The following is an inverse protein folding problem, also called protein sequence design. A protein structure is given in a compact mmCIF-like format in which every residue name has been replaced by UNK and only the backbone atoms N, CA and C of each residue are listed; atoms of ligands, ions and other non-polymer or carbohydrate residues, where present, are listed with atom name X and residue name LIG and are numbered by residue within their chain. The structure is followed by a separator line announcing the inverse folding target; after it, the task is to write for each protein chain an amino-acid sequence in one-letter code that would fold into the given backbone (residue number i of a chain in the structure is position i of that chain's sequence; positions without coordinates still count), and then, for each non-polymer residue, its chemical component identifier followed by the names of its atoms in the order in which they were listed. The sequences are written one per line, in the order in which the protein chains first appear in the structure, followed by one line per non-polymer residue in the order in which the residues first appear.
data_IF_842187193882
#
_entry.id   IF_842187193882
#
_cell.length_a   1.000
_cell.length_b   1.000
_cell.length_c   1.000
_cell.angle_alpha   90.00
_cell.angle_beta   90.00
_cell.angle_gamma   90.00
#
_symmetry.space_group_name_H-M   'P 1'
#
loop_
_entity.id
_entity.type
_entity.pdbx_description
1 polymer ?
#
# COMPACT_ATOMS: atom_id res chain seq x y z
N UNK A 1 -26.48 -9.62 -45.22
CA UNK A 1 -25.91 -8.29 -44.87
C UNK A 1 -25.27 -9.06 -43.65
N UNK A 2 -24.30 -9.11 -43.27
CA UNK A 2 -23.73 -9.73 -41.73
C UNK A 2 -22.53 -8.23 -41.32
N UNK A 3 -23.14 -7.92 -40.06
CA UNK A 3 -22.41 -7.05 -39.13
C UNK A 3 -21.70 -7.29 -38.15
N UNK A 4 -20.66 -7.54 -38.56
CA UNK A 4 -19.26 -8.35 -37.58
C UNK A 4 -18.92 -7.31 -36.53
N UNK A 5 -19.58 -7.01 -35.58
CA UNK A 5 -19.43 -6.35 -34.27
C UNK A 5 -17.89 -6.79 -33.90
N UNK A 6 -17.13 -6.03 -34.56
CA UNK A 6 -15.39 -5.50 -33.88
C UNK A 6 -15.24 -5.62 -32.44
N UNK A 7 -15.34 -6.60 -31.83
CA UNK A 7 -14.62 -6.47 -30.41
C UNK A 7 -13.30 -6.57 -30.30
N UNK A 8 -13.18 -4.97 -29.97
CA UNK A 8 -11.59 -4.60 -29.61
C UNK A 8 -10.97 -5.26 -28.59
N UNK A 9 -10.48 -6.48 -29.01
CA UNK A 9 -9.54 -6.96 -28.10
C UNK A 9 -8.33 -6.24 -27.33
N UNK A 10 -7.92 -5.95 -26.61
CA UNK A 10 -6.88 -4.98 -25.82
C UNK A 10 -6.15 -6.67 -26.10
N UNK A 11 -5.01 -6.48 -26.59
CA UNK A 11 -4.08 -6.89 -26.41
C UNK A 11 -2.86 -6.61 -25.61
N UNK A 12 -2.42 -6.88 -24.34
CA UNK A 12 -1.79 -6.44 -23.82
C UNK A 12 -0.31 -6.61 -24.18
N UNK A 13 0.32 -5.88 -24.08
CA UNK A 13 2.11 -5.70 -24.69
C UNK A 13 2.62 -6.29 -23.12
N UNK A 14 3.36 -7.04 -23.04
CA UNK A 14 3.94 -7.89 -21.73
C UNK A 14 4.62 -6.91 -20.67
N UNK A 15 4.03 -6.28 -19.79
CA UNK A 15 4.07 -5.28 -19.10
C UNK A 15 5.07 -5.38 -18.25
N UNK A 16 6.69 -4.72 -18.14
CA UNK A 16 7.09 -4.99 -17.16
C UNK A 16 6.84 -5.41 -16.35
N UNK A 17 7.02 -5.96 -15.01
CA UNK A 17 6.71 -6.10 -13.51
C UNK A 17 6.90 -4.83 -12.71
N UNK A 18 7.93 -3.72 -13.24
CA UNK A 18 7.47 -2.14 -12.77
C UNK A 18 6.50 -1.19 -13.03
N UNK A 19 5.90 -1.53 -14.81
CA UNK A 19 4.84 -1.38 -15.06
C UNK A 19 3.50 -1.67 -14.71
N UNK A 20 3.43 -2.86 -14.11
CA UNK A 20 1.96 -3.46 -13.59
C UNK A 20 1.73 -2.48 -11.83
N UNK A 21 2.81 -2.36 -11.42
CA UNK A 21 2.76 -2.14 -10.03
C UNK A 21 2.34 -0.51 -10.06
N UNK A 22 3.27 0.13 -10.97
CA UNK A 22 2.62 1.72 -11.03
C UNK A 22 1.31 1.92 -11.72
N UNK A 23 0.59 0.94 -12.47
CA UNK A 23 -0.41 1.04 -12.71
C UNK A 23 -1.57 0.63 -11.98
N UNK A 24 -1.05 -0.54 -10.78
CA UNK A 24 -1.80 -0.85 -9.70
C UNK A 24 -1.94 0.87 -8.62
N UNK A 25 -0.77 1.70 -8.63
CA UNK A 25 -0.93 2.72 -7.61
C UNK A 25 -1.64 3.91 -8.28
N UNK A 26 -1.42 3.71 -9.43
CA UNK A 26 -2.63 4.83 -10.22
C UNK A 26 -4.39 4.46 -9.80
N UNK A 27 -4.41 3.32 -10.22
CA UNK A 27 -6.00 2.92 -10.74
C UNK A 27 -6.35 2.97 -8.85
N UNK A 28 -5.91 2.24 -8.31
CA UNK A 28 -6.39 2.19 -6.71
C UNK A 28 -6.50 3.50 -6.01
N UNK A 29 -5.15 4.51 -6.32
CA UNK A 29 -5.24 6.07 -5.77
C UNK A 29 -6.02 6.56 -6.16
N UNK A 30 -6.66 6.48 -7.28
CA UNK A 30 -8.07 6.81 -7.76
C UNK A 30 -9.39 6.20 -7.18
N UNK A 31 -9.42 5.09 -6.78
CA UNK A 31 -10.30 4.11 -6.19
C UNK A 31 -10.43 5.23 -4.55
N UNK A 32 -9.07 5.32 -3.92
CA UNK A 32 -9.35 5.87 -2.60
C UNK A 32 -9.92 7.08 -2.46
N UNK A 33 -9.23 8.39 -3.46
CA UNK A 33 -9.41 9.39 -3.24
C UNK A 33 -10.65 10.09 -3.79
N UNK A 34 -11.60 9.28 -4.62
CA UNK A 34 -12.98 8.96 -4.54
C UNK A 34 -13.88 8.52 -3.79
N UNK A 35 -13.21 7.70 -2.74
CA UNK A 35 -14.10 7.23 -2.07
C UNK A 35 -15.31 8.43 -0.94
N UNK A 36 -14.86 9.04 -0.60
CA UNK A 36 -16.32 10.26 -0.40
C UNK A 36 -16.52 11.09 -1.34
N UNK A 37 -16.15 11.13 -2.70
CA UNK A 37 -16.69 11.90 -3.62
C UNK A 37 -15.91 13.33 -3.81
N UNK A 38 -14.71 13.21 -2.77
CA UNK A 38 -13.63 14.75 -2.79
C UNK A 38 -12.54 14.41 -2.79
N UNK A 39 -11.68 14.71 -3.94
CA UNK A 39 -10.64 14.87 -4.18
C UNK A 39 -10.12 15.90 -3.72
N UNK A 40 -8.66 15.97 -2.51
CA UNK A 40 -8.21 16.66 -1.41
C UNK A 40 -6.88 17.11 -2.34
N UNK A 41 -6.82 18.38 -1.98
CA UNK A 41 -5.59 19.04 -2.62
C UNK A 41 -3.84 18.23 -1.91
N UNK A 42 -4.08 17.92 -0.56
CA UNK A 42 -3.16 17.14 0.20
C UNK A 42 -2.82 15.88 -0.01
N UNK A 43 -4.40 15.05 -0.39
CA UNK A 43 -3.52 13.62 -1.61
C UNK A 43 -3.27 14.02 -2.49
N UNK A 44 -3.71 14.57 -3.64
CA UNK A 44 -2.94 14.82 -4.95
C UNK A 44 -1.60 15.05 -4.32
N UNK A 45 -1.35 16.21 -3.59
CA UNK A 45 0.20 16.83 -3.47
C UNK A 45 1.25 15.49 -2.77
N UNK A 46 0.33 14.43 -2.10
CA UNK A 46 0.86 12.79 -1.42
C UNK A 46 1.39 11.68 -3.01
N UNK A 47 0.29 12.10 -3.83
CA UNK A 47 0.72 11.08 -4.71
C UNK A 47 1.75 11.44 -6.00
N UNK A 48 1.66 13.12 -5.80
CA UNK A 48 2.40 13.77 -6.71
C UNK A 48 3.82 13.65 -6.26
N UNK A 49 3.91 13.59 -5.14
CA UNK A 49 5.29 13.51 -4.57
C UNK A 49 6.22 12.31 -4.40
N UNK A 50 4.85 11.37 -3.96
CA UNK A 50 5.43 9.68 -3.92
C UNK A 50 5.72 9.47 -5.73
N UNK A 51 4.79 9.86 -6.82
CA UNK A 51 5.75 9.55 -7.84
C UNK A 51 6.70 10.15 -8.24
N UNK A 52 6.69 11.25 -8.19
CA UNK A 52 8.17 11.54 -8.49
C UNK A 52 9.18 10.81 -7.67
N UNK A 53 9.81 10.93 -6.42
CA UNK A 53 10.68 10.09 -5.51
C UNK A 53 10.71 8.86 -5.91
N UNK A 54 9.74 8.15 -6.59
CA UNK A 54 9.56 6.58 -6.94
C UNK A 54 9.95 6.27 -8.08
N UNK A 55 9.85 6.90 -8.91
CA UNK A 55 9.64 7.17 -10.20
C UNK A 55 10.43 8.40 -11.47
N UNK A 56 10.88 9.47 -11.01
CA UNK A 56 11.45 10.38 -11.20
C UNK A 56 10.42 11.34 -12.00
N UNK A 57 10.67 12.15 -12.78
CA UNK A 57 9.93 13.12 -13.02
C UNK A 57 9.17 12.83 -14.21
N UNK A 58 9.75 12.12 -15.19
CA UNK A 58 9.07 12.20 -16.64
C UNK A 58 7.90 11.23 -16.44
N UNK A 59 8.30 10.16 -16.02
CA UNK A 59 7.50 9.14 -15.78
C UNK A 59 6.17 9.33 -14.74
N UNK A 60 6.83 10.20 -13.63
CA UNK A 60 5.35 10.69 -12.75
C UNK A 60 4.57 11.44 -13.14
N UNK A 61 4.67 12.44 -14.06
CA UNK A 61 4.08 13.34 -14.61
C UNK A 61 3.16 12.39 -15.89
N UNK A 62 3.47 11.59 -16.73
CA UNK A 62 2.79 10.62 -17.53
C UNK A 62 1.82 9.73 -16.50
N UNK A 63 1.94 9.30 -15.10
CA UNK A 63 1.51 8.48 -14.40
C UNK A 63 0.16 9.30 -13.71
N UNK A 64 0.70 10.67 -13.68
CA UNK A 64 0.04 11.60 -13.12
C UNK A 64 -1.39 11.99 -13.81
N UNK A 65 -1.39 11.89 -15.48
CA UNK A 65 -2.20 12.23 -16.28
C UNK A 65 -3.08 11.06 -16.54
N UNK A 66 -2.05 10.00 -16.18
CA UNK A 66 -3.18 8.41 -16.08
C UNK A 66 -4.22 8.71 -14.76
N UNK A 67 -3.59 9.21 -13.65
CA UNK A 67 -4.55 9.34 -12.69
C UNK A 67 -5.49 10.03 -12.67
N UNK A 68 -5.22 11.45 -13.60
CA UNK A 68 -6.49 12.26 -13.63
C UNK A 68 -7.70 11.59 -14.42
N UNK A 69 -7.29 10.50 -15.56
CA UNK A 69 -8.22 10.15 -15.70
C UNK A 69 -8.95 9.24 -15.48
N UNK A 70 -8.28 7.96 -14.64
CA UNK A 70 -8.73 7.45 -13.50
C UNK A 70 -9.41 7.96 -12.64
N UNK A 71 -9.54 9.22 -12.13
CA UNK A 71 -10.34 10.02 -11.16
C UNK A 71 -11.58 10.51 -11.67
N UNK A 72 -11.98 10.42 -13.21
CA UNK A 72 -12.82 10.52 -13.83
C UNK A 72 -13.93 8.99 -13.87
N UNK A 73 -13.00 7.95 -13.81
CA UNK A 73 -13.90 6.57 -14.05
C UNK A 73 -14.04 5.86 -13.00
N UNK A 74 -15.76 5.23 -12.83
CA UNK A 74 -15.76 4.39 -11.53
C UNK A 74 -15.20 3.36 -11.82
N UNK A 75 -13.81 2.66 -10.97
CA UNK A 75 -13.15 1.76 -11.07
C UNK A 75 -13.74 0.59 -10.67
N UNK A 76 -13.74 -0.53 -10.98
CA UNK A 76 -14.03 -2.03 -10.68
C UNK A 76 -12.69 -2.22 -9.63
N UNK A 77 -12.68 -1.85 -8.33
CA UNK A 77 -11.89 -1.73 -7.57
C UNK A 77 -11.42 -3.75 -7.11
N UNK A 78 -12.68 -4.55 -7.08
CA UNK A 78 -12.35 -5.60 -6.65
C UNK A 78 -12.16 -6.44 -7.97
N UNK A 79 -12.38 -6.06 -9.09
CA UNK A 79 -11.42 -6.80 -10.42
C UNK A 79 -10.36 -6.73 -10.39
N UNK A 80 -9.95 -5.18 -10.22
CA UNK A 80 -8.71 -4.95 -10.29
C UNK A 80 -7.24 -5.53 -9.31
N UNK A 81 -8.36 -5.41 -7.97
CA UNK A 81 -7.99 -6.31 -6.59
C UNK A 81 -7.41 -7.48 -6.88
N UNK A 82 -8.52 -8.17 -7.72
CA UNK A 82 -8.25 -9.88 -7.81
C UNK A 82 -6.58 -9.70 -8.91
N UNK A 83 -6.89 -9.05 -9.87
CA UNK A 83 -5.90 -8.84 -10.91
C UNK A 83 -4.20 -8.66 -10.19
N UNK A 84 -4.43 -7.70 -9.31
CA UNK A 84 -3.23 -7.42 -8.48
C UNK A 84 -2.40 -8.82 -7.79
N UNK A 85 -3.74 -9.10 -7.44
CA UNK A 85 -3.19 -10.78 -6.61
C UNK A 85 -2.62 -11.33 -7.45
N UNK A 86 -3.02 -11.96 -8.67
CA UNK A 86 -2.46 -13.10 -9.43
C UNK A 86 -1.33 -12.66 -10.01
N UNK A 87 -0.80 -11.32 -10.40
CA UNK A 87 0.26 -11.07 -10.43
C UNK A 87 1.26 -10.24 -9.75
N UNK A 88 1.18 -9.98 -8.97
CA UNK A 88 1.74 -9.15 -7.28
C UNK A 88 2.41 -10.17 -6.98
N UNK A 89 3.23 -10.54 -6.26
CA UNK A 89 3.72 -10.58 -4.86
C UNK A 89 3.20 -10.30 -3.59
N UNK A 90 3.47 -10.92 -2.38
CA UNK A 90 3.02 -10.21 -1.28
C UNK A 90 3.28 -9.19 -0.63
N UNK A 91 4.58 -9.39 -0.39
CA UNK A 91 5.33 -7.98 -0.14
C UNK A 91 4.86 -7.01 -0.95
N UNK A 92 4.63 -6.81 -2.16
CA UNK A 92 4.44 -5.60 -3.03
C UNK A 92 3.13 -4.82 -2.42
N UNK A 93 1.97 -6.48 -2.64
CA UNK A 93 1.16 -6.17 -2.24
C UNK A 93 0.81 -5.26 -0.78
N UNK A 94 1.50 -5.36 0.02
CA UNK A 94 1.93 -4.86 1.37
C UNK A 94 1.99 -3.35 1.34
N UNK A 95 2.90 -2.67 0.44
CA UNK A 95 3.56 -1.82 0.06
C UNK A 95 2.51 -1.17 -0.69
N UNK A 96 1.61 -1.68 -1.20
CA UNK A 96 0.57 -0.54 -1.80
C UNK A 96 -0.57 -0.79 -1.23
N UNK A 97 -0.84 -1.38 0.38
CA UNK A 97 -1.10 -1.42 1.16
C UNK A 97 -1.24 -0.04 2.00
N UNK A 98 0.25 -0.04 2.18
CA UNK A 98 0.97 0.90 3.07
C UNK A 98 0.73 2.37 2.16
N UNK A 99 1.02 2.30 0.82
CA UNK A 99 0.78 3.45 0.19
C UNK A 99 -0.69 4.23 0.24
N UNK A 100 -1.62 3.00 0.06
CA UNK A 100 -3.35 3.73 0.08
C UNK A 100 -3.23 4.15 1.18
N UNK A 101 -3.22 3.87 2.59
CA UNK A 101 -3.45 4.57 4.04
C UNK A 101 -2.60 5.59 3.83
N UNK A 102 -1.14 5.60 3.12
CA UNK A 102 -0.35 7.32 3.03
C UNK A 102 -1.40 7.85 2.39
N UNK A 103 -2.22 7.93 1.71
CA UNK A 103 -2.98 8.86 0.84
C UNK A 103 -4.23 9.53 1.73
N UNK A 104 -4.87 8.33 2.39
CA UNK A 104 -6.15 8.88 3.60
C UNK A 104 -5.92 9.72 5.15
N UNK A 105 -4.37 9.34 4.48
CA UNK A 105 -4.16 10.41 5.96
C UNK A 105 -3.23 11.78 5.62
N UNK A 106 -3.17 12.15 4.52
CA UNK A 106 -2.23 12.81 3.83
C UNK A 106 -2.63 14.29 4.67
N UNK A 107 -4.11 15.07 4.69
CA UNK A 107 -4.81 16.03 5.56
C UNK A 107 -4.38 15.36 6.83
N UNK A 108 -3.94 14.89 7.35
CA UNK A 108 -4.62 14.14 8.94
C UNK A 108 -5.61 14.11 9.37
N UNK A 109 -6.44 14.05 8.57
CA UNK A 109 -7.50 13.36 9.45
C UNK A 109 -7.72 12.30 8.50
N UNK A 110 -8.43 11.33 8.78
CA UNK A 110 -8.97 10.23 8.63
C UNK A 110 -10.13 9.56 7.88
N UNK A 111 -10.83 9.28 6.79
CA UNK A 111 -12.30 9.69 6.43
C UNK A 111 -12.70 8.00 6.48
N UNK A 112 -13.82 7.32 7.36
CA UNK A 112 -14.10 6.28 7.73
C UNK A 112 -14.53 5.46 6.01
N UNK A 113 -14.98 6.30 5.27
CA UNK A 113 -15.53 5.56 4.33
C UNK A 113 -14.37 5.18 2.87
N UNK A 114 -12.67 6.12 3.65
CA UNK A 114 -11.66 5.67 2.19
C UNK A 114 -11.02 4.65 3.33
N UNK A 115 -10.96 4.74 4.78
CA UNK A 115 -10.55 3.47 5.42
C UNK A 115 -11.09 1.96 5.16
N UNK A 116 -12.53 1.96 4.89
CA UNK A 116 -13.06 1.01 4.61
C UNK A 116 -13.17 0.26 3.70
N UNK A 117 -13.07 1.26 2.75
CA UNK A 117 -12.64 0.80 1.08
C UNK A 117 -11.05 0.09 1.25
N UNK A 118 -10.90 1.07 1.80
CA UNK A 118 -8.72 0.54 1.93
C UNK A 118 -9.06 -0.94 2.36
N UNK A 119 -9.44 -1.19 3.54
CA UNK A 119 -9.67 -2.84 4.15
C UNK A 119 -10.02 -4.09 2.78
N UNK A 120 -11.20 -2.78 2.17
CA UNK A 120 -12.18 -3.75 1.10
C UNK A 120 -11.15 -4.48 0.46
N UNK A 121 -10.13 -3.45 -0.25
CA UNK A 121 -9.33 -3.86 -1.01
C UNK A 121 -8.36 -4.51 0.00
N UNK A 122 -7.82 -4.80 0.81
CA UNK A 122 -6.55 -5.26 1.31
C UNK A 122 -7.58 -6.68 1.28
N UNK A 123 -8.36 -7.05 1.85
CA UNK A 123 -9.18 -8.48 1.51
C UNK A 123 -8.96 -8.88 0.23
N UNK A 124 -9.18 -8.33 -0.89
CA UNK A 124 -9.43 -8.41 -2.53
C UNK A 124 -7.80 -9.12 -2.44
N UNK A 125 -6.94 -8.08 -2.28
CA UNK A 125 -5.66 -8.31 -2.38
C UNK A 125 -4.74 -9.53 -1.65
N UNK A 126 -6.03 -10.09 -0.94
CA UNK A 126 -5.47 -11.47 -0.10
C UNK A 126 -4.55 -10.96 1.00
N UNK A 127 -4.50 -9.98 1.61
CA UNK A 127 -3.60 -9.48 2.63
C UNK A 127 -4.45 -10.03 4.31
N UNK A 128 -3.52 -10.58 5.05
CA UNK A 128 -4.12 -11.32 5.68
C UNK A 128 -4.94 -10.39 7.19
N UNK A 129 -5.94 -10.20 7.91
CA UNK A 129 -6.19 -9.32 8.85
C UNK A 129 -5.04 -9.26 9.84
N UNK A 130 -4.58 -9.99 9.74
CA UNK A 130 -2.73 -9.47 11.06
C UNK A 130 -1.97 -8.11 10.33
N UNK A 131 -1.99 -8.83 9.01
CA UNK A 131 -1.32 -7.70 8.49
C UNK A 131 -1.79 -6.39 8.23
N UNK A 132 -3.25 -6.69 7.97
CA UNK A 132 -3.88 -5.21 7.74
C UNK A 132 -3.91 -4.48 8.97
N UNK A 133 -3.77 -5.26 10.05
CA UNK A 133 -3.84 -4.12 10.90
C UNK A 133 -2.77 -3.82 11.52
N UNK A 134 -1.53 -4.32 11.19
CA UNK A 134 0.15 -4.23 11.63
C UNK A 134 0.26 -3.26 10.32
N UNK A 135 -0.35 -3.11 9.59
CA UNK A 135 -0.23 -1.89 8.15
C UNK A 135 -0.60 -0.34 8.86
N UNK A 136 -2.19 -0.54 8.93
CA UNK A 136 -3.00 0.28 9.14
C UNK A 136 -2.51 1.16 10.99
N UNK A 137 -2.30 0.09 11.50
CA UNK A 137 -2.17 0.95 13.41
C UNK A 137 -1.14 2.66 13.17
N UNK A 138 0.15 2.20 12.42
CA UNK A 138 0.64 3.69 12.41
C UNK A 138 0.08 5.13 11.96
N UNK A 139 -1.31 4.61 11.22
CA UNK A 139 -1.78 5.67 10.53
C UNK A 139 -2.99 5.54 11.18
N UNK A 140 -2.81 5.28 12.50
CA UNK A 140 -4.71 5.56 13.12
C UNK A 140 -4.07 6.61 14.35
N UNK A 141 -5.12 7.82 14.82
CA UNK A 141 -5.26 8.54 15.79
C UNK A 141 -4.77 8.40 16.81
N UNK A 142 -3.21 8.51 17.41
CA UNK A 142 -2.80 8.48 18.43
C UNK A 142 -1.54 8.18 18.71
N UNK A 143 -0.98 7.05 19.54
CA UNK A 143 -0.06 6.51 19.70
C UNK A 143 -0.08 5.11 19.19
N UNK A 144 1.02 4.61 18.53
CA UNK A 144 0.37 3.41 17.28
C UNK A 144 0.61 2.29 18.47
N UNK A 145 -0.29 1.41 18.34
CA UNK A 145 -0.45 0.00 19.78
C UNK A 145 1.21 -1.09 18.95
N UNK A 146 2.64 -0.70 19.98
CA UNK A 146 3.33 -1.78 18.94
C UNK A 146 3.34 -2.81 19.33
N UNK A 147 2.33 -3.58 19.92
CA UNK A 147 1.97 -4.89 19.84
C UNK A 147 1.15 -5.27 18.36
N UNK A 148 0.29 -4.27 18.09
CA UNK A 148 -0.34 -4.27 17.22
C UNK A 148 0.49 -4.52 15.71
N UNK A 149 1.15 -3.13 16.03
CA UNK A 149 2.76 -3.33 14.47
C UNK A 149 3.52 -4.47 14.90
N UNK A 150 4.01 -5.30 15.41
CA UNK A 150 4.00 -6.72 15.56
C UNK A 150 3.89 -8.05 15.24
N UNK A 151 2.21 -7.89 14.73
CA UNK A 151 1.26 -8.52 15.01
C UNK A 151 1.35 -9.85 15.90
N UNK A 152 2.08 -9.42 17.62
CA UNK A 152 1.70 -10.15 18.31
C UNK A 152 0.36 -10.05 20.07
N UNK A 153 0.32 -10.51 20.12
CA UNK A 153 -0.52 -10.35 21.41
C UNK A 153 0.08 -9.53 22.57
N UNK A 154 -0.51 -8.30 23.25
CA UNK A 154 0.29 -8.03 24.74
C UNK A 154 0.58 -8.96 25.62
N UNK A 155 0.31 -9.92 25.69
CA UNK A 155 0.86 -11.37 26.70
C UNK A 155 1.43 -12.24 26.13
N UNK A 156 1.79 -11.88 24.63
CA UNK A 156 3.28 -12.82 24.07
C UNK A 156 4.20 -12.88 24.94
N UNK A 157 4.86 -13.88 24.78
CA UNK A 157 6.19 -13.93 25.24
C UNK A 157 6.80 -12.93 24.78
N UNK A 158 8.23 -12.55 25.19
CA UNK A 158 9.82 -12.26 24.90
C UNK A 158 9.90 -12.69 23.76
N UNK A 159 9.95 -14.19 23.91
CA UNK A 159 10.54 -14.70 22.50
C UNK A 159 9.37 -14.49 21.33
N UNK A 160 8.48 -14.92 21.80
CA UNK A 160 7.47 -14.54 20.40
C UNK A 160 7.80 -12.83 19.68
N UNK A 161 7.69 -12.13 20.88
CA UNK A 161 8.25 -10.53 20.41
C UNK A 161 9.36 -10.54 19.64
N UNK A 162 10.35 -11.26 19.73
CA UNK A 162 11.32 -11.48 19.37
C UNK A 162 11.33 -11.88 18.26
N UNK A 163 10.80 -13.45 17.74
CA UNK A 163 10.17 -14.18 16.61
C UNK A 163 9.74 -13.01 15.59
N UNK A 164 8.45 -12.58 16.02
CA UNK A 164 7.80 -11.67 15.29
C UNK A 164 8.62 -10.58 14.57
N UNK A 165 9.17 -10.08 15.42
CA UNK A 165 10.25 -8.87 15.23
C UNK A 165 11.03 -9.42 13.95
N UNK A 166 12.11 -10.49 13.89
CA UNK A 166 12.83 -11.23 12.71
C UNK A 166 11.96 -11.76 11.57
N UNK A 167 10.71 -11.94 11.42
CA UNK A 167 9.86 -12.41 10.84
C UNK A 167 9.45 -10.89 10.04
N UNK A 168 9.28 -9.76 10.51
CA UNK A 168 8.77 -8.43 10.12
C UNK A 168 10.17 -7.79 9.70
N UNK A 169 11.40 -7.77 9.83
CA UNK A 169 12.47 -7.57 9.88
C UNK A 169 12.65 -7.90 8.26
N UNK A 170 12.56 -8.84 8.28
CA UNK A 170 13.21 -9.97 6.96
C UNK A 170 11.83 -9.56 5.83
N UNK A 171 10.48 -9.39 6.35
CA UNK A 171 9.83 -9.42 5.26
C UNK A 171 9.69 -7.89 4.44
N UNK A 172 10.39 -7.04 5.34
CA UNK A 172 10.07 -5.84 4.64
C UNK A 172 11.42 -5.27 4.67
N UNK A 173 12.45 -5.85 4.55
CA UNK A 173 14.36 -6.04 4.16
C UNK A 173 14.09 -4.92 2.95
N UNK A 174 14.73 -3.79 2.85
CA UNK A 174 14.98 -3.21 1.92
C UNK A 174 15.79 -3.76 -0.05
N UNK A 175 16.87 -4.56 0.96
CA UNK A 175 17.45 -4.98 -0.36
C UNK A 175 16.41 -6.47 -0.79
N UNK A 176 15.60 -6.75 -0.11
CA UNK A 176 14.64 -7.94 -0.54
C UNK A 176 13.55 -7.58 -1.78
N UNK A 177 13.61 -5.51 -1.43
CA UNK A 177 12.50 -4.99 -2.65
C UNK A 177 13.05 -4.43 -3.46
N UNK A 178 14.94 -4.62 -3.22
CA UNK A 178 14.98 -3.14 -4.21
C UNK A 178 15.56 -3.08 -5.44
N UNK A 179 14.89 -5.00 -5.82
CA UNK A 179 14.68 -4.77 -7.17
C UNK A 179 13.14 -4.29 -7.87
N UNK A 180 12.67 -3.44 -7.37
CA UNK A 180 11.40 -2.46 -7.48
C UNK A 180 11.65 -1.28 -7.90
N UNK A 181 12.87 -0.78 -7.77
CA UNK A 181 13.61 0.32 -7.75
C UNK A 181 13.77 1.35 -6.20
N UNK A 182 13.77 2.45 -6.43
CA UNK A 182 14.31 3.60 -5.10
C UNK A 182 12.84 3.44 -4.24
N UNK A 183 11.96 3.96 -5.15
CA UNK A 183 10.20 3.81 -4.50
C UNK A 183 10.01 2.76 -3.57
N UNK A 184 9.54 1.98 -3.95
CA UNK A 184 9.53 0.65 -3.07
C UNK A 184 10.56 0.47 -1.77
N UNK A 185 11.56 0.73 -2.11
CA UNK A 185 13.22 0.30 -1.36
C UNK A 185 12.83 1.36 -0.40
N UNK A 186 12.18 2.66 -0.15
CA UNK A 186 11.99 3.60 0.39
C UNK A 186 10.73 3.36 1.37
N UNK A 187 9.71 3.13 1.01
CA UNK A 187 8.62 2.42 1.84
C UNK A 187 8.66 1.60 2.34
N UNK A 188 9.92 0.10 1.90
CA UNK A 188 10.08 -1.14 2.77
C UNK A 188 10.89 -0.18 3.66
N UNK A 189 12.01 0.24 3.64
CA UNK A 189 12.46 1.06 5.10
C UNK A 189 11.91 1.80 6.01
N UNK A 190 10.74 2.44 5.34
CA UNK A 190 9.89 3.18 6.23
C UNK A 190 8.68 2.01 7.34
N UNK A 191 8.61 1.21 6.67
CA UNK A 191 7.90 -0.12 7.21
C UNK A 191 9.26 -0.67 8.19
N UNK A 192 9.93 -0.76 7.47
CA UNK A 192 10.78 -1.47 8.21
C UNK A 192 11.30 -0.74 10.16
N UNK A 193 11.58 0.46 10.06
CA UNK A 193 11.89 1.63 10.76
C UNK A 193 10.82 1.52 12.12
N UNK A 194 9.70 1.41 11.46
CA UNK A 194 8.01 1.20 12.29
C UNK A 194 8.02 -0.08 13.07
N UNK A 195 8.61 -0.99 12.16
CA UNK A 195 8.57 -2.28 13.12
C UNK A 195 9.80 -2.39 14.49
N UNK A 196 10.95 -1.86 13.72
CA UNK A 196 11.83 -1.73 14.58
C UNK A 196 12.03 -0.55 15.85
N UNK A 197 11.04 0.41 15.60
CA UNK A 197 10.59 1.41 16.45
C UNK A 197 9.59 0.55 17.17
N UNK A 198 8.63 -0.09 17.26
CA UNK A 198 7.61 -0.93 18.14
C UNK A 198 8.34 -1.96 18.72
N UNK A 199 9.32 -2.59 18.29
CA UNK A 199 10.41 -3.98 18.68
C UNK A 199 10.63 -3.18 20.48
N UNK A 200 11.51 -2.28 19.72
CA UNK A 200 12.49 -1.17 21.06
C UNK A 200 11.69 -0.88 21.92
N UNK A 201 10.32 -0.47 21.78
CA UNK A 201 9.52 -0.07 22.71
C UNK A 201 9.01 -0.43 23.57
N UNK A 202 8.39 -2.02 23.08
CA UNK A 202 8.20 -3.37 23.82
C UNK A 202 9.30 -3.71 24.72
N UNK A 203 10.51 -3.95 24.01
CA UNK A 203 12.07 -4.14 24.72
C UNK A 203 12.12 -3.34 25.66
N UNK A 204 11.76 -2.10 25.49
CA UNK A 204 11.95 -0.90 27.28
C UNK A 204 11.19 -0.97 28.00
N UNK A 205 9.77 -1.30 27.48
CA UNK A 205 8.56 -1.59 28.45
C UNK A 205 8.56 -2.96 29.57
N UNK A 206 9.42 -4.05 28.70
CA UNK A 206 9.55 -5.32 29.66
C UNK A 206 10.68 -5.74 29.83
N UNK A 207 11.76 -4.51 29.73
CA UNK A 207 13.48 -4.75 30.32
C UNK A 207 14.18 -6.12 30.09
N UNK A 208 13.47 -6.55 28.32
CA UNK A 208 14.40 -8.02 28.44
C UNK A 208 15.17 -7.36 26.96
N UNK A 209 16.22 -8.27 27.49
CA UNK A 209 17.46 -8.13 26.16
C UNK A 209 17.34 -8.36 25.14
#
# INVERSE_FOLDING_TARGET
MNEQGSRGAYQGHGATRGGDFAMALVVLSAAVMNADGKVLKSELEFVKKFFRLNFGVDMADQLLLLLREALKQNVDVRGVAVQIRSNMDHPKRLLLLQYLYGIAKSDGNVDKNEIDLIRNIARHLGISAKDITSIEEPFNTGSANPYKVLEVSKNASDSDVKKAYRKLAVKFHPDKIGYLGEGPKKQAKERFLQVQGAYEEIKKARGFK
#
